data_IF_292583020419
#
_entry.id   IF_292583020419
#
_cell.length_a   1.000
_cell.length_b   1.000
_cell.length_c   1.000
_cell.angle_alpha   90.00
_cell.angle_beta   90.00
_cell.angle_gamma   90.00
#
_symmetry.space_group_name_H-M   'P 1'
#
loop_
_entity.id
_entity.type
_entity.pdbx_description
1 polymer ?
#
# COMPACT_ATOMS: atom_id res chain seq x y z
N UNK A 1 12.53 13.28 -1.54
CA UNK A 1 11.19 13.41 -2.30
C UNK A 1 10.01 14.05 -0.86
N UNK A 2 9.53 14.94 -0.98
CA UNK A 2 8.92 15.62 -0.11
C UNK A 2 7.06 14.79 -0.32
N UNK A 3 6.92 13.98 0.36
CA UNK A 3 5.79 13.13 0.55
C UNK A 3 4.81 14.35 1.03
N UNK A 4 4.03 14.87 0.67
CA UNK A 4 2.85 15.82 0.91
C UNK A 4 2.36 14.97 2.52
N UNK A 5 1.87 16.35 3.40
CA UNK A 5 0.93 15.59 4.83
C UNK A 5 -0.29 14.99 4.13
N UNK A 6 -0.54 14.53 3.45
CA UNK A 6 -2.22 13.56 3.04
C UNK A 6 -2.49 12.65 4.09
N UNK A 7 -3.44 13.76 4.88
CA UNK A 7 -4.41 12.98 5.74
C UNK A 7 -5.37 11.84 5.35
N UNK A 8 -4.82 10.65 6.32
CA UNK A 8 -5.68 9.66 5.95
C UNK A 8 -7.41 9.97 5.74
N UNK A 9 -7.61 10.80 6.73
CA UNK A 9 -8.81 11.41 6.33
C UNK A 9 -9.61 11.17 4.90
N UNK A 10 -8.76 11.73 3.80
CA UNK A 10 -8.79 12.07 2.69
C UNK A 10 -9.31 10.77 1.85
N UNK A 11 -10.89 9.93 1.66
CA UNK A 11 -10.81 9.14 0.80
C UNK A 11 -9.98 8.95 -0.53
N UNK A 12 -9.73 7.83 -0.72
CA UNK A 12 -9.84 7.47 -2.25
C UNK A 12 -10.41 8.10 -3.37
N UNK A 13 -10.24 8.62 -4.52
CA UNK A 13 -10.90 8.66 -5.41
C UNK A 13 -10.95 7.45 -6.37
N UNK A 14 -11.90 7.21 -7.31
CA UNK A 14 -11.97 5.92 -7.86
C UNK A 14 -10.98 5.79 -9.25
N UNK A 15 -10.57 7.14 -9.23
CA UNK A 15 -9.65 7.28 -10.23
C UNK A 15 -7.99 6.63 -9.66
N UNK A 16 -7.65 6.93 -8.13
CA UNK A 16 -6.83 6.68 -7.27
C UNK A 16 -7.20 4.95 -7.48
N UNK A 17 -8.02 4.80 -7.11
CA UNK A 17 -8.09 2.98 -6.77
C UNK A 17 -8.01 2.01 -8.12
N UNK A 18 -8.55 2.90 -9.19
CA UNK A 18 -7.85 2.30 -10.36
C UNK A 18 -6.05 2.50 -10.47
N UNK A 19 -5.23 3.64 -10.05
CA UNK A 19 -4.07 3.47 -10.13
C UNK A 19 -3.30 2.59 -9.36
N UNK A 20 -4.44 2.20 -8.16
CA UNK A 20 -3.64 1.38 -7.40
C UNK A 20 -3.58 -0.13 -8.05
N UNK A 21 -5.44 -0.85 -8.25
CA UNK A 21 -5.04 -1.69 -8.78
C UNK A 21 -4.47 -2.04 -10.60
N UNK A 22 -3.93 -1.33 -11.07
CA UNK A 22 -3.47 -0.86 -12.26
C UNK A 22 -1.46 -0.96 -12.07
N UNK A 23 -1.19 -0.68 -10.61
CA UNK A 23 0.09 -0.78 -10.21
C UNK A 23 0.60 -1.86 -9.78
N UNK A 24 -0.77 -2.54 -9.06
CA UNK A 24 -0.20 -3.84 -8.34
C UNK A 24 -0.28 -5.22 -9.20
N UNK A 25 -1.24 -5.60 -9.61
CA UNK A 25 -2.01 -5.62 -11.11
C UNK A 25 -0.52 -6.10 -12.26
N UNK A 26 -0.41 -4.25 -12.62
CA UNK A 26 0.81 -4.60 -13.74
C UNK A 26 2.67 -5.54 -13.22
N UNK A 27 2.90 -5.15 -12.08
CA UNK A 27 3.85 -5.44 -10.88
C UNK A 27 3.46 -7.08 -11.00
N UNK A 28 2.77 -7.27 -10.70
CA UNK A 28 2.19 -8.79 -10.41
C UNK A 28 2.59 -9.72 -11.32
N UNK A 29 1.88 -9.22 -12.58
CA UNK A 29 1.86 -10.19 -14.16
C UNK A 29 2.90 -9.93 -15.38
N UNK A 30 3.53 -8.33 -15.77
CA UNK A 30 3.95 -8.43 -16.68
C UNK A 30 5.17 -8.62 -16.83
N UNK A 31 6.04 -9.36 -17.91
CA UNK A 31 7.24 -9.45 -17.65
C UNK A 31 8.22 -8.23 -17.70
N UNK A 32 9.44 -8.10 -17.68
CA UNK A 32 10.43 -7.52 -17.01
C UNK A 32 10.28 -6.36 -18.44
N UNK A 33 10.40 -6.96 -19.27
CA UNK A 33 10.66 -6.22 -20.73
C UNK A 33 9.33 -5.00 -21.28
N UNK A 34 8.39 -5.76 -20.10
CA UNK A 34 6.80 -4.96 -20.60
C UNK A 34 7.07 -4.24 -19.50
N UNK A 35 7.21 -4.34 -18.72
CA UNK A 35 7.56 -2.90 -17.22
C UNK A 35 8.29 -1.81 -17.45
N UNK A 36 9.58 -2.54 -18.63
CA UNK A 36 10.54 -1.07 -18.86
C UNK A 36 9.52 -0.49 -20.09
N UNK A 37 8.88 -0.96 -21.01
CA UNK A 37 7.85 0.06 -21.70
C UNK A 37 6.82 0.50 -20.86
N UNK A 38 6.32 0.15 -19.93
CA UNK A 38 4.92 0.98 -19.27
C UNK A 38 5.44 2.02 -17.89
N UNK A 39 7.53 1.81 -17.99
CA UNK A 39 7.67 2.54 -16.95
C UNK A 39 6.91 3.75 -16.83
N UNK A 40 6.96 4.30 -17.89
CA UNK A 40 6.39 5.85 -17.96
C UNK A 40 5.10 5.80 -17.58
N UNK A 41 4.11 4.96 -18.12
CA UNK A 41 3.11 4.86 -17.24
C UNK A 41 2.51 4.52 -15.80
N UNK A 42 3.63 3.84 -15.19
CA UNK A 42 3.71 3.44 -13.91
C UNK A 42 4.40 4.66 -13.12
N UNK A 43 5.39 5.12 -13.52
CA UNK A 43 5.55 6.78 -13.16
C UNK A 43 4.79 7.58 -12.96
N UNK A 44 3.77 7.70 -13.91
CA UNK A 44 2.55 8.80 -14.21
C UNK A 44 1.27 8.22 -13.02
N UNK A 45 1.15 6.66 -12.66
CA UNK A 45 -0.02 6.40 -11.97
C UNK A 45 1.10 6.41 -9.84
N UNK A 46 2.13 6.41 -9.92
CA UNK A 46 2.74 6.54 -8.96
C UNK A 46 2.74 7.96 -8.50
N UNK A 47 2.77 8.94 -9.55
CA UNK A 47 2.68 10.75 -9.23
C UNK A 47 1.81 10.84 -8.62
N UNK A 48 0.46 10.08 -9.32
CA UNK A 48 -1.31 10.51 -8.80
C UNK A 48 -1.04 9.24 -7.27
N UNK A 49 -0.72 8.73 -7.10
CA UNK A 49 -0.49 7.95 -5.93
C UNK A 49 0.33 8.69 -4.70
N UNK A 50 1.11 9.59 -5.17
CA UNK A 50 2.05 10.14 -4.33
C UNK A 50 0.86 10.99 -3.32
N UNK A 51 0.33 11.52 -3.71
CA UNK A 51 -1.31 12.25 -2.94
C UNK A 51 -1.90 11.46 -2.42
N UNK A 52 -1.98 10.34 -2.41
CA UNK A 52 -2.11 9.61 -1.42
C UNK A 52 -1.57 8.48 -0.05
N UNK A 53 -2.65 9.05 0.71
CA UNK A 53 -1.91 8.35 1.70
C UNK A 53 -1.65 6.77 2.12
N UNK A 54 -0.45 6.60 2.67
CA UNK A 54 -0.17 4.85 2.79
C UNK A 54 -0.83 4.31 3.24
N UNK A 55 -1.67 4.43 4.24
CA UNK A 55 -2.23 3.25 4.71
C UNK A 55 -3.85 3.61 3.92
N UNK A 56 -4.55 4.45 2.61
CA UNK A 56 -5.27 4.42 2.48
C UNK A 56 -4.74 3.22 0.65
N UNK A 57 -3.50 3.53 0.29
CA UNK A 57 -3.02 2.52 -0.45
C UNK A 57 -3.34 1.20 -0.05
N UNK A 58 -2.79 0.80 1.39
CA UNK A 58 -2.82 -0.59 1.38
C UNK A 58 -4.38 -1.12 1.49
N UNK A 59 -5.32 -0.11 2.34
CA UNK A 59 -6.85 0.14 2.39
C UNK A 59 -7.56 -0.44 1.30
N UNK A 60 -6.97 -0.36 -0.08
CA UNK A 60 -7.38 -0.24 -1.60
C UNK A 60 -7.13 -1.73 -2.06
N UNK A 61 -5.88 -1.78 -1.92
CA UNK A 61 -5.38 -3.51 -1.68
C UNK A 61 -6.18 -4.15 -0.75
N UNK A 62 -6.23 -3.99 0.18
CA UNK A 62 -7.03 -5.45 0.75
C UNK A 62 -8.06 -5.20 1.02
N UNK A 63 -9.07 -4.26 0.59
CA UNK A 63 -10.46 -4.27 0.68
C UNK A 63 -10.54 -4.72 -1.13
N UNK A 64 -10.03 -5.17 -2.02
CA UNK A 64 -10.55 -5.90 -3.26
C UNK A 64 -9.60 -7.51 -3.18
N UNK A 65 -9.81 -8.05 -3.27
CA UNK A 65 -9.61 -9.52 -3.48
C UNK A 65 -8.82 -10.21 -4.66
N UNK A 66 -9.01 -9.48 -5.79
CA UNK A 66 -7.89 -9.37 -7.13
C UNK A 66 -6.55 -8.31 -6.68
N UNK A 67 -6.65 -7.39 -6.01
CA UNK A 67 -5.60 -7.01 -5.41
C UNK A 67 -5.12 -7.66 -4.69
N UNK A 68 -5.34 -8.33 -3.65
CA UNK A 68 -4.69 -9.15 -2.67
C UNK A 68 -3.77 -10.15 -3.44
N UNK A 69 -4.49 -11.38 -4.42
CA UNK A 69 -3.96 -12.09 -5.09
C UNK A 69 -2.57 -11.60 -6.00
N UNK A 70 -3.00 -10.21 -6.37
CA UNK A 70 -1.67 -9.78 -7.30
C UNK A 70 -0.57 -9.12 -6.69
N UNK A 71 -0.95 -8.69 -5.42
CA UNK A 71 0.07 -8.29 -4.31
C UNK A 71 0.69 -10.13 -3.65
N UNK A 72 0.21 -10.79 -3.50
CA UNK A 72 0.87 -12.09 -3.26
C UNK A 72 1.63 -12.48 -4.31
N UNK A 73 1.14 -12.97 -5.50
CA UNK A 73 1.98 -12.84 -6.91
C UNK A 73 3.38 -12.12 -7.03
N UNK A 74 3.27 -10.34 -6.69
CA UNK A 74 3.90 -9.83 -6.49
C UNK A 74 5.19 -10.19 -5.91
N UNK A 75 5.00 -10.22 -4.23
CA UNK A 75 5.75 -10.78 -3.67
C UNK A 75 6.58 -12.09 -3.88
N UNK A 76 6.01 -12.93 -4.58
CA UNK A 76 6.74 -13.78 -5.26
C UNK A 76 7.95 -13.88 -6.64
N UNK A 77 8.01 -12.24 -6.80
CA UNK A 77 8.79 -11.56 -7.79
C UNK A 77 9.93 -10.53 -7.01
N UNK A 78 10.90 -11.56 -6.04
CA UNK A 78 11.35 -10.79 -4.97
C UNK A 78 12.10 -9.17 -5.96
N UNK A 79 12.84 -8.99 -7.48
CA UNK A 79 13.31 -8.39 -7.79
C UNK A 79 12.68 -7.13 -7.56
N UNK A 80 11.33 -7.55 -8.21
CA UNK A 80 10.41 -6.18 -7.92
C UNK A 80 9.91 -5.82 -7.08
N UNK A 81 9.32 -7.04 -5.91
CA UNK A 81 8.82 -7.03 -4.78
C UNK A 81 9.59 -5.54 -3.52
N UNK A 82 10.65 -5.94 -3.95
CA UNK A 82 11.98 -5.64 -2.72
C UNK A 82 11.64 -3.86 -3.13
N UNK A 83 12.07 -3.43 -4.28
CA UNK A 83 12.08 -2.00 -4.07
C UNK A 83 10.30 -1.43 -4.45
N UNK A 84 9.49 -2.05 -4.77
CA UNK A 84 8.03 -1.75 -4.31
C UNK A 84 8.00 -1.33 -3.18
N UNK A 85 8.28 -2.98 -1.93
CA UNK A 85 7.86 -2.52 -0.55
C UNK A 85 8.78 -1.27 0.19
N UNK A 86 9.85 -1.58 -0.46
CA UNK A 86 10.96 -0.56 0.46
C UNK A 86 10.02 1.03 -0.19
N UNK A 87 9.68 1.49 -1.18
CA UNK A 87 8.99 2.85 -1.36
C UNK A 87 7.75 2.98 -0.50
N UNK A 88 6.42 2.26 -0.20
CA UNK A 88 5.63 2.31 0.52
C UNK A 88 6.23 2.41 2.24
N UNK A 89 6.99 1.39 2.49
CA UNK A 89 7.49 1.28 3.80
C UNK A 89 8.18 2.93 3.95
N UNK A 90 8.71 3.31 3.06
CA UNK A 90 9.73 5.17 3.05
C UNK A 90 8.01 5.96 3.43
N UNK A 91 7.40 5.60 2.82
CA UNK A 91 6.15 6.64 2.88
C UNK A 91 5.66 6.29 4.25
N UNK A 92 5.34 5.21 4.61
CA UNK A 92 4.77 5.20 5.70
C UNK A 92 5.69 5.50 7.31
N UNK A 93 7.19 5.15 7.12
CA UNK A 93 7.92 6.37 7.83
C UNK A 93 7.74 7.76 7.85
N UNK A 94 7.93 7.85 6.75
CA UNK A 94 7.54 9.58 6.67
C UNK A 94 6.35 9.96 7.23
N UNK A 95 5.20 9.52 7.03
CA UNK A 95 3.97 9.83 7.59
C UNK A 95 3.80 9.41 9.03
N UNK A 96 4.70 8.86 9.34
CA UNK A 96 4.73 8.16 11.13
C UNK A 96 5.76 9.44 11.96
N UNK A 97 6.51 10.06 10.76
CA UNK A 97 7.46 11.36 11.45
C UNK A 97 6.70 11.91 11.39
N UNK A 98 6.01 12.43 11.10
CA UNK A 98 4.93 13.41 10.97
C UNK A 98 3.64 13.89 11.57
N UNK A 99 3.92 12.53 12.53
CA UNK A 99 1.82 12.24 13.13
C UNK A 99 1.05 12.11 12.68
N UNK A 100 1.32 11.32 11.13
CA UNK A 100 0.15 11.16 10.30
C UNK A 100 -0.03 9.76 10.16
N UNK A 101 -0.09 9.03 11.07
CA UNK A 101 -0.09 7.42 11.23
C UNK A 101 -0.94 7.77 13.12
N UNK A 102 -2.36 8.15 13.11
CA UNK A 102 -2.57 8.42 14.76
C UNK A 102 -2.89 6.86 14.83
N UNK A 103 -3.41 7.05 16.26
CA UNK A 103 -3.80 5.33 16.57
C UNK A 103 -5.90 5.19 15.71
N UNK A 104 -6.12 6.66 16.11
CA UNK A 104 -7.84 6.93 15.11
C UNK A 104 -7.67 6.62 13.20
N UNK A 105 -6.54 6.60 12.75
CA UNK A 105 -6.29 6.15 11.47
C UNK A 105 -5.58 5.07 11.59
N UNK A 106 -5.15 4.15 12.15
CA UNK A 106 -5.17 3.09 12.11
C UNK A 106 -6.29 2.34 12.93
N UNK A 107 -7.21 2.56 13.67
CA UNK A 107 -8.33 2.07 14.03
C UNK A 107 -9.78 2.02 12.89
N UNK A 108 -9.63 2.96 12.12
CA UNK A 108 -10.23 2.97 10.79
C UNK A 108 -10.29 2.47 9.70
N UNK A 109 -8.50 2.69 9.31
CA UNK A 109 -7.94 1.51 8.69
C UNK A 109 -8.24 0.00 9.18
N UNK A 110 -7.77 -0.84 10.52
CA UNK A 110 -8.12 -1.96 10.58
C UNK A 110 -9.70 -2.36 10.44
N UNK A 111 -10.81 -1.51 10.97
CA UNK A 111 -12.00 -1.57 10.30
C UNK A 111 -12.61 -1.64 9.17
N UNK A 112 -11.81 -0.57 8.23
CA UNK A 112 -11.76 -0.52 6.94
C UNK A 112 -11.51 -2.15 6.29
N UNK A 113 -10.42 -2.49 6.50
CA UNK A 113 -10.16 -3.83 5.93
C UNK A 113 -10.88 -5.36 6.79
N UNK A 114 -11.38 -4.73 8.00
CA UNK A 114 -11.71 -5.88 8.81
C UNK A 114 -10.95 -6.71 9.30
N UNK A 115 -9.50 -6.45 10.07
CA UNK A 115 -8.90 -6.91 11.06
C UNK A 115 -9.19 -6.22 12.81
N UNK A 116 -8.74 -6.93 13.30
CA UNK A 116 -8.70 -6.59 14.96
C UNK A 116 -7.85 -5.33 15.05
N UNK A 117 -8.10 -3.51 15.56
CA UNK A 117 -6.95 -3.01 15.60
C UNK A 117 -5.84 -3.83 16.55
N UNK A 118 -6.09 -4.39 17.61
CA UNK A 118 -5.11 -4.61 18.89
C UNK A 118 -4.42 -5.76 17.75
N UNK A 119 -4.72 -6.23 16.52
CA UNK A 119 -3.95 -6.82 15.62
C UNK A 119 -2.40 -6.23 15.16
N UNK A 120 -2.78 -5.28 14.50
CA UNK A 120 -2.15 -4.34 13.43
C UNK A 120 -1.20 -3.35 14.88
N UNK A 121 -2.33 -2.57 16.02
CA UNK A 121 -1.26 -1.57 16.65
C UNK A 121 -0.10 -1.50 17.52
N UNK A 122 0.55 -3.00 17.73
CA UNK A 122 1.70 -3.30 18.24
C UNK A 122 2.66 -2.71 17.08
N UNK A 123 2.41 -3.44 15.91
CA UNK A 123 3.35 -3.37 15.14
C UNK A 123 3.69 -1.93 14.52
N UNK A 124 2.53 -0.99 14.51
CA UNK A 124 2.46 -0.14 13.75
C UNK A 124 3.46 1.22 14.82
N UNK A 125 3.06 1.28 16.37
CA UNK A 125 3.67 1.64 17.43
C UNK A 125 5.26 1.51 17.41
N UNK A 126 5.91 -0.18 17.43
CA UNK A 126 7.05 -0.54 17.24
C UNK A 126 7.40 -0.51 15.96
N UNK A 127 6.75 0.39 14.90
CA UNK A 127 7.09 0.47 13.53
C UNK A 127 7.77 -0.68 12.91
N UNK A 128 7.26 -1.89 13.43
CA UNK A 128 7.37 -3.18 12.58
C UNK A 128 6.36 -3.31 11.38
N UNK A 129 6.99 -2.37 10.00
CA UNK A 129 5.76 -2.55 8.95
C UNK A 129 6.02 -3.90 8.56
N UNK A 130 7.43 -4.54 8.56
CA UNK A 130 7.55 -5.67 7.57
C UNK A 130 6.67 -6.86 8.33
N UNK A 131 6.71 -6.78 9.81
CA UNK A 131 5.62 -7.60 10.61
C UNK A 131 3.77 -7.25 10.15
N UNK A 132 3.64 -6.24 10.10
CA UNK A 132 2.56 -5.67 9.34
C UNK A 132 2.24 -6.25 8.18
N UNK A 133 2.77 -5.57 7.33
CA UNK A 133 2.93 -6.24 6.15
C UNK A 133 2.28 -7.57 5.76
N UNK A 134 3.36 -8.60 6.45
CA UNK A 134 2.96 -10.10 6.79
C UNK A 134 1.67 -10.34 7.13
N UNK A 135 1.26 -9.50 8.06
CA UNK A 135 0.20 -10.25 9.15
C UNK A 135 -1.20 -9.43 7.93
N UNK A 136 -1.26 -8.64 7.29
CA UNK A 136 -2.06 -8.06 6.22
C UNK A 136 -1.84 -9.31 5.06
N UNK A 137 -1.31 -9.80 4.52
CA UNK A 137 -1.76 -10.46 3.38
C UNK A 137 -1.59 -11.83 4.33
N UNK A 138 -1.35 -12.34 5.27
CA UNK A 138 -2.16 -13.50 5.63
C UNK A 138 -3.79 -13.79 6.30
N UNK A 139 -3.76 -12.66 6.03
CA UNK A 139 -5.74 -12.04 6.35
C UNK A 139 -5.93 -12.52 4.74
N UNK A 140 -7.64 -13.07 4.97
CA UNK A 140 -8.19 -13.13 3.55
C UNK A 140 -8.61 -11.25 3.38
N UNK A 141 -8.61 -11.34 2.04
CA UNK A 141 -9.22 -10.30 1.79
C UNK A 141 -10.87 -10.55 1.13
N UNK A 142 -11.06 -8.95 1.56
CA UNK A 142 -12.81 -9.57 1.73
C UNK A 142 -13.50 -8.87 0.40
#
# INVERSE_FOLDING_TARGET
>A
MTSAIVSYQHPLTESSREDVTYVVHTLAHKKMSTLIKLQGDLDQARIRLDEVHPLRFMEAVFQNKQNCIDLSDLKKRIIIWKPFWSGLKDNLKAQDKKGNLSQKDLEQFSKNIGIQFSEIHGYAEQKNWDSMMELLMKYKCK
#
